data_IF_320602791527
#
_entry.id   IF_320602791527
#
_cell.length_a   1.000
_cell.length_b   1.000
_cell.length_c   1.000
_cell.angle_alpha   90.00
_cell.angle_beta   90.00
_cell.angle_gamma   90.00
#
_symmetry.space_group_name_H-M   'P 1'
#
loop_
_entity.id
_entity.type
_entity.pdbx_description
1 polymer ?
#
# COMPACT_ATOMS: atom_id res chain seq x y z
N UNK A 1 41.75 32.75 -63.70
CA UNK A 1 41.09 31.92 -63.20
C UNK A 1 40.47 31.25 -61.96
N UNK A 2 39.65 31.78 -61.38
CA UNK A 2 39.20 31.18 -60.06
C UNK A 2 37.73 31.25 -59.60
N UNK A 3 36.86 30.27 -60.51
CA UNK A 3 35.42 30.63 -60.32
C UNK A 3 35.04 30.85 -58.86
N UNK A 4 34.51 31.78 -58.56
CA UNK A 4 33.61 31.73 -57.09
C UNK A 4 32.46 30.87 -57.13
N UNK A 5 32.32 29.82 -56.99
CA UNK A 5 31.58 28.78 -56.96
C UNK A 5 30.81 29.18 -55.23
N UNK A 6 30.30 30.46 -55.30
CA UNK A 6 29.02 30.87 -54.18
C UNK A 6 27.90 30.20 -54.62
N UNK A 7 27.15 28.68 -53.83
CA UNK A 7 26.02 28.07 -54.44
C UNK A 7 24.98 29.69 -53.91
N UNK A 8 24.19 29.14 -55.04
CA UNK A 8 22.89 30.64 -55.17
C UNK A 8 22.30 30.44 -53.66
N UNK A 9 21.18 31.35 -53.60
CA UNK A 9 20.83 31.70 -52.16
C UNK A 9 19.53 30.57 -51.99
N UNK A 10 18.80 29.96 -52.51
CA UNK A 10 17.97 28.84 -51.96
C UNK A 10 18.29 27.51 -51.57
N UNK A 11 19.48 27.27 -51.97
CA UNK A 11 20.52 26.02 -51.40
C UNK A 11 21.24 26.63 -50.42
N UNK A 12 21.58 27.65 -50.14
CA UNK A 12 22.18 27.78 -48.65
C UNK A 12 20.88 27.51 -47.61
N UNK A 13 19.74 28.34 -47.62
CA UNK A 13 18.56 27.97 -46.90
C UNK A 13 18.25 26.89 -46.92
N UNK A 14 18.46 25.79 -48.21
CA UNK A 14 18.11 24.59 -48.05
C UNK A 14 18.84 23.60 -47.13
N UNK A 15 19.89 23.65 -47.19
CA UNK A 15 21.25 23.41 -46.24
C UNK A 15 21.05 23.69 -45.12
N UNK A 16 20.44 24.92 -44.38
CA UNK A 16 20.14 25.55 -43.33
C UNK A 16 18.82 24.81 -42.30
N UNK A 17 18.14 24.97 -43.55
CA UNK A 17 16.70 23.98 -43.00
C UNK A 17 17.15 22.27 -42.74
N UNK A 18 17.78 22.21 -43.29
CA UNK A 18 18.13 20.34 -43.57
C UNK A 18 18.80 19.83 -42.37
N UNK A 19 19.49 21.15 -41.44
CA UNK A 19 20.79 20.28 -40.63
C UNK A 19 19.49 20.91 -39.64
N UNK A 20 18.86 22.00 -39.59
CA UNK A 20 17.86 22.20 -38.28
C UNK A 20 16.71 21.31 -37.88
N UNK A 21 16.60 20.65 -38.79
CA UNK A 21 15.80 19.33 -39.15
C UNK A 21 16.35 18.06 -38.44
N UNK A 22 17.49 17.92 -38.74
CA UNK A 22 18.77 16.88 -38.25
C UNK A 22 18.74 17.39 -36.96
N UNK A 23 18.74 18.65 -36.48
CA UNK A 23 19.04 18.84 -35.00
C UNK A 23 17.48 18.88 -34.50
N UNK A 24 16.68 19.31 -34.87
CA UNK A 24 15.24 18.70 -34.19
C UNK A 24 14.99 17.09 -33.81
N UNK A 25 15.52 16.45 -35.01
CA UNK A 25 15.14 15.23 -35.39
C UNK A 25 15.63 14.33 -34.45
N UNK A 26 17.15 14.79 -34.12
CA UNK A 26 18.19 14.51 -33.15
C UNK A 26 17.72 14.77 -31.52
N UNK A 27 17.12 15.67 -31.35
CA UNK A 27 16.34 16.00 -30.54
C UNK A 27 15.29 15.37 -29.78
N UNK A 28 14.25 15.55 -31.00
CA UNK A 28 13.24 14.55 -30.95
C UNK A 28 13.18 12.80 -30.39
N UNK A 29 14.38 12.49 -31.16
CA UNK A 29 14.55 10.92 -30.41
C UNK A 29 15.24 10.49 -29.26
N UNK A 30 15.91 11.84 -29.05
CA UNK A 30 16.27 11.98 -27.60
C UNK A 30 15.24 11.89 -26.46
N UNK A 31 14.52 12.86 -26.83
CA UNK A 31 13.32 13.37 -26.30
C UNK A 31 12.71 11.84 -26.31
N UNK A 32 12.31 10.98 -26.88
CA UNK A 32 11.75 9.64 -27.07
C UNK A 32 12.23 8.84 -26.64
N UNK A 33 13.64 8.51 -26.66
CA UNK A 33 14.39 7.76 -25.83
C UNK A 33 14.03 7.69 -24.40
N UNK A 34 14.12 9.28 -23.90
CA UNK A 34 14.20 9.39 -22.34
C UNK A 34 12.76 9.34 -22.33
N UNK A 35 11.42 9.61 -22.92
CA UNK A 35 10.32 9.49 -22.39
C UNK A 35 10.30 7.72 -22.26
N UNK A 36 10.37 6.45 -23.45
CA UNK A 36 10.36 5.61 -23.29
C UNK A 36 10.93 4.24 -22.30
N UNK A 37 12.05 5.28 -21.86
CA UNK A 37 12.81 4.99 -20.57
C UNK A 37 11.79 5.31 -19.46
N UNK A 38 12.05 6.39 -19.66
CA UNK A 38 10.65 7.19 -18.27
C UNK A 38 9.72 6.31 -18.07
N UNK A 39 8.67 5.63 -19.26
CA UNK A 39 7.23 5.00 -19.55
C UNK A 39 7.88 3.53 -19.05
N UNK A 40 8.93 2.64 -19.52
CA UNK A 40 9.01 1.59 -19.39
C UNK A 40 9.75 1.49 -17.85
N UNK A 41 10.05 2.29 -16.99
CA UNK A 41 10.17 2.42 -15.62
C UNK A 41 8.81 2.37 -14.79
N UNK A 42 7.70 3.10 -15.01
CA UNK A 42 6.35 3.72 -14.09
C UNK A 42 5.59 2.29 -14.71
N UNK A 43 5.97 1.38 -15.70
CA UNK A 43 5.02 -0.18 -15.92
C UNK A 43 5.14 -1.27 -14.65
N UNK A 44 4.70 -1.05 -13.80
CA UNK A 44 4.29 -2.73 -12.84
C UNK A 44 5.92 -3.47 -12.84
N UNK A 45 6.60 -2.63 -12.91
CA UNK A 45 8.27 -2.86 -12.08
C UNK A 45 8.68 -3.08 -10.47
N UNK A 46 8.74 -3.68 -9.55
CA UNK A 46 8.72 -3.69 -8.48
C UNK A 46 9.83 -3.13 -8.13
N UNK A 47 10.10 -2.53 -6.81
CA UNK A 47 11.02 -1.37 -6.50
C UNK A 47 12.87 -2.03 -7.05
N UNK A 48 12.29 -3.84 -6.65
CA UNK A 48 14.23 -4.40 -7.25
C UNK A 48 14.41 -4.56 -8.61
N UNK A 49 13.39 -4.74 -9.40
CA UNK A 49 13.62 -4.91 -11.09
C UNK A 49 14.21 -3.28 -11.40
N UNK A 50 12.97 -2.16 -10.63
CA UNK A 50 13.74 -0.65 -11.39
C UNK A 50 15.34 -0.64 -10.67
N UNK A 51 15.56 -0.67 -9.30
CA UNK A 51 17.01 -0.79 -8.54
C UNK A 51 18.55 -1.61 -10.09
N UNK A 52 17.64 -2.32 -10.58
CA UNK A 52 18.20 -3.47 -11.00
C UNK A 52 18.75 -2.89 -12.73
N UNK A 53 18.05 -2.10 -13.29
CA UNK A 53 17.44 -1.12 -14.46
C UNK A 53 18.49 -0.33 -14.18
N UNK A 54 18.47 0.74 -13.43
CA UNK A 54 19.00 2.21 -12.91
C UNK A 54 20.60 1.46 -12.84
N UNK A 55 20.98 0.76 -12.19
CA UNK A 55 22.38 -0.05 -12.10
C UNK A 55 22.70 -0.47 -13.78
N UNK A 56 22.05 -0.98 -14.09
CA UNK A 56 22.85 -1.38 -15.56
C UNK A 56 23.00 -0.18 -16.50
N UNK A 57 21.88 0.75 -16.62
CA UNK A 57 21.87 1.88 -17.10
C UNK A 57 23.03 2.99 -16.78
N UNK A 58 23.29 3.29 -15.26
CA UNK A 58 24.29 3.66 -14.56
C UNK A 58 25.75 3.26 -15.64
N UNK A 59 26.19 1.74 -15.93
CA UNK A 59 27.26 1.36 -15.84
C UNK A 59 27.20 1.76 -17.58
N UNK A 60 26.28 1.45 -18.36
CA UNK A 60 26.21 2.17 -20.07
C UNK A 60 26.48 3.30 -20.02
N UNK A 61 25.72 4.51 -19.16
CA UNK A 61 26.06 5.46 -19.51
C UNK A 61 27.68 6.26 -19.18
N UNK A 62 28.35 5.27 -18.17
CA UNK A 62 29.33 5.82 -18.10
C UNK A 62 30.47 5.15 -18.59
N UNK A 63 30.60 4.19 -19.86
CA UNK A 63 30.95 3.09 -21.10
C UNK A 63 32.08 2.05 -19.66
N UNK A 64 31.32 1.84 -18.13
CA UNK A 64 32.27 0.84 -17.11
C UNK A 64 31.22 -0.81 -16.73
N UNK A 65 31.73 -1.87 -16.94
CA UNK A 65 30.86 -2.90 -16.20
C UNK A 65 30.87 -2.80 -14.62
N UNK A 66 31.93 -1.94 -14.50
CA UNK A 66 32.04 -2.05 -12.46
C UNK A 66 31.06 -1.15 -12.07
N UNK A 67 30.02 -1.34 -11.36
CA UNK A 67 28.94 -0.91 -10.57
C UNK A 67 28.38 -1.54 -9.58
N UNK A 68 28.45 -0.69 -8.76
CA UNK A 68 27.61 -1.11 -7.38
C UNK A 68 25.91 -0.35 -6.92
N UNK A 69 25.25 -0.72 -5.93
CA UNK A 69 24.49 -0.09 -5.73
C UNK A 69 24.07 -0.12 -4.01
N UNK A 70 24.36 0.34 -3.19
CA UNK A 70 24.11 0.44 -2.06
C UNK A 70 22.75 1.16 -1.28
N UNK A 71 22.01 0.11 -0.75
CA UNK A 71 20.81 0.91 0.26
C UNK A 71 21.02 0.85 1.46
N UNK A 72 20.42 1.82 1.86
CA UNK A 72 20.46 2.02 3.88
C UNK A 72 19.59 1.19 3.89
N UNK A 73 20.18 1.14 5.22
CA UNK A 73 19.49 -0.28 6.36
C UNK A 73 18.76 0.44 7.71
N UNK A 74 18.18 0.93 8.05
CA UNK A 74 17.64 1.85 8.92
C UNK A 74 17.58 0.82 10.41
N UNK A 75 17.78 -0.64 10.29
CA UNK A 75 17.57 -1.24 11.35
C UNK A 75 18.95 -1.36 12.09
N UNK A 76 20.03 -1.36 11.08
CA UNK A 76 21.42 -1.43 11.22
C UNK A 76 22.06 -0.38 11.56
N UNK A 77 21.54 0.71 11.00
CA UNK A 77 22.36 1.82 10.96
C UNK A 77 23.37 1.25 9.97
N UNK A 78 23.48 0.81 8.37
CA UNK A 78 24.53 0.47 7.83
C UNK A 78 24.03 0.45 6.45
N UNK A 79 25.16 0.73 5.72
CA UNK A 79 24.85 0.84 4.21
C UNK A 79 25.08 -0.68 3.48
N UNK A 80 24.38 -1.08 2.83
CA UNK A 80 24.74 -2.54 2.10
C UNK A 80 24.67 -2.83 0.48
N UNK A 81 25.51 -3.68 -0.11
CA UNK A 81 26.00 -4.06 -1.16
C UNK A 81 24.56 -4.44 -1.22
N UNK A 82 23.58 -4.03 -2.13
CA UNK A 82 21.92 -4.68 -2.63
C UNK A 82 22.65 -5.27 -4.11
N UNK A 83 23.17 -4.49 -4.81
CA UNK A 83 23.65 -5.05 -6.31
C UNK A 83 24.83 -4.93 -6.51
N UNK A 84 25.55 -5.83 -7.40
CA UNK A 84 26.75 -5.42 -7.87
C UNK A 84 27.05 -6.25 -9.51
N UNK A 85 27.84 -5.65 -10.41
CA UNK A 85 28.36 -5.52 -11.39
C UNK A 85 29.71 -5.99 -11.68
N UNK A 86 30.28 -5.84 -12.74
CA UNK A 86 31.79 -6.50 -12.83
C UNK A 86 32.43 -7.16 -11.72
N UNK A 87 33.44 -6.26 -10.84
CA UNK A 87 34.26 -6.93 -10.21
C UNK A 87 33.51 -6.65 -8.57
N UNK A 88 32.40 -5.67 -8.84
CA UNK A 88 31.69 -5.55 -7.54
C UNK A 88 30.46 -6.46 -7.07
N UNK A 89 30.45 -8.13 -8.08
CA UNK A 89 28.97 -9.08 -7.61
C UNK A 89 29.95 -9.74 -6.23
N UNK A 90 30.62 -10.08 -5.99
CA UNK A 90 31.28 -10.83 -5.23
C UNK A 90 31.51 -10.05 -4.20
N UNK A 91 30.74 -8.78 -3.61
CA UNK A 91 30.43 -7.50 -2.85
C UNK A 91 29.07 -7.39 -2.41
N UNK A 92 28.27 -8.20 -2.71
CA UNK A 92 26.88 -8.46 -2.60
C UNK A 92 26.96 -8.96 -1.17
N UNK A 93 25.95 -7.94 -0.51
CA UNK A 93 25.80 -8.46 1.27
C UNK A 93 27.19 -7.74 2.14
N UNK A 94 28.10 -7.47 1.33
CA UNK A 94 28.63 -6.60 2.29
C UNK A 94 27.70 -5.61 3.15
N UNK A 95 28.89 -4.53 4.57
CA UNK A 95 28.14 -3.52 4.91
C UNK A 95 29.40 -2.97 5.29
N UNK A 96 28.66 -1.43 5.08
CA UNK A 96 29.59 -0.23 5.57
C UNK A 96 28.99 0.84 6.80
N UNK A 97 29.54 1.14 7.58
CA UNK A 97 28.41 2.38 7.89
C UNK A 97 28.52 3.69 7.25
N UNK A 98 27.56 4.48 7.73
CA UNK A 98 27.05 5.51 6.80
C UNK A 98 28.26 6.70 6.47
N UNK A 99 29.46 6.71 7.41
CA UNK A 99 30.74 7.47 7.41
C UNK A 99 31.96 7.16 6.73
N UNK A 100 31.94 5.63 5.92
CA UNK A 100 32.71 4.53 5.27
C UNK A 100 32.81 4.99 3.68
N UNK A 101 33.84 5.24 3.45
CA UNK A 101 34.15 4.99 1.71
C UNK A 101 33.15 6.04 1.35
N UNK A 102 33.32 5.81 -0.36
CA UNK A 102 32.58 6.74 -1.28
C UNK A 102 30.81 7.08 -0.88
N UNK A 103 30.73 5.49 -0.48
CA UNK A 103 28.99 4.90 -0.77
C UNK A 103 29.25 5.90 0.77
N UNK A 104 29.42 6.24 2.15
CA UNK A 104 29.23 6.83 2.76
C UNK A 104 29.14 8.57 2.69
N UNK A 105 30.32 8.25 2.22
CA UNK A 105 30.67 10.01 2.29
C UNK A 105 29.54 10.64 1.01
N UNK A 106 28.62 10.09 0.01
CA UNK A 106 27.62 10.34 -1.19
C UNK A 106 26.21 10.56 -0.30
N UNK A 107 25.92 9.62 0.92
CA UNK A 107 24.93 9.16 1.69
C UNK A 107 24.64 9.86 2.30
N UNK A 108 25.64 10.66 3.03
CA UNK A 108 25.72 11.68 4.20
C UNK A 108 25.64 13.69 3.38
N UNK A 109 26.57 13.23 2.38
CA UNK A 109 26.02 14.75 1.97
C UNK A 109 24.79 14.89 0.94
N UNK A 110 24.26 13.10 0.68
CA UNK A 110 23.21 13.74 -0.68
C UNK A 110 24.26 14.25 -1.75
N UNK A 111 25.38 14.01 -2.01
CA UNK A 111 25.36 14.87 -3.20
C UNK A 111 26.54 13.79 -4.31
N UNK A 112 26.35 13.89 -5.43
CA UNK A 112 27.62 13.35 -6.26
C UNK A 112 28.95 13.73 -5.92
N UNK A 113 29.77 12.29 -6.57
CA UNK A 113 31.29 12.82 -5.71
C UNK A 113 31.94 12.31 -7.22
N UNK A 114 32.92 12.63 -7.19
CA UNK A 114 33.82 12.27 -8.54
C UNK A 114 35.09 12.17 -7.18
N UNK A 115 35.54 10.80 -7.14
CA UNK A 115 37.07 10.53 -6.58
C UNK A 115 38.34 10.39 -7.72
N UNK A 116 39.10 11.37 -8.46
CA UNK A 116 40.10 11.09 -8.83
C UNK A 116 41.15 10.11 -9.05
N UNK A 117 41.43 9.89 -8.21
CA UNK A 117 42.33 8.64 -7.37
C UNK A 117 42.10 8.01 -6.16
N UNK A 118 41.14 7.05 -6.38
CA UNK A 118 40.86 6.08 -5.06
C UNK A 118 42.00 5.41 -4.52
N UNK A 119 43.11 5.63 -4.99
CA UNK A 119 44.09 4.56 -4.06
C UNK A 119 44.77 5.30 -3.23
N UNK A 120 44.81 6.91 -3.06
CA UNK A 120 45.36 7.75 -2.22
C UNK A 120 44.53 8.46 -1.69
N UNK A 121 43.09 8.00 -1.56
CA UNK A 121 41.86 9.09 -1.23
C UNK A 121 41.58 8.72 0.75
N UNK A 122 41.83 9.95 1.16
CA UNK A 122 41.94 9.06 3.02
C UNK A 122 40.42 8.31 3.60
N UNK A 123 39.48 8.89 2.48
CA UNK A 123 38.48 7.26 3.15
C UNK A 123 38.36 6.62 2.14
N UNK A 124 39.43 6.39 1.81
CA UNK A 124 39.29 4.71 0.87
C UNK A 124 38.58 3.35 2.16
N UNK A 125 38.10 2.52 1.61
CA UNK A 125 38.21 1.53 2.36
C UNK A 125 38.99 0.18 1.58
N UNK A 126 39.80 -0.49 2.69
CA UNK A 126 40.62 -1.23 2.22
C UNK A 126 40.11 -2.69 2.32
N UNK A 127 40.31 -2.62 1.27
CA UNK A 127 39.91 -4.05 0.54
C UNK A 127 40.34 -4.53 -0.89
N UNK A 128 40.99 -5.67 -0.75
CA UNK A 128 42.00 -6.28 -2.10
C UNK A 128 41.29 -5.87 -3.30
N UNK A 129 39.99 -5.85 -3.50
CA UNK A 129 39.20 -5.53 -4.60
C UNK A 129 39.32 -3.79 -5.52
N UNK A 130 40.05 -3.27 -4.12
CA UNK A 130 40.02 -1.58 -4.69
C UNK A 130 41.66 -1.23 -4.26
N UNK A 131 42.16 -2.47 -4.73
CA UNK A 131 44.21 -1.90 -4.75
C UNK A 131 44.07 -1.39 -6.11
N UNK A 132 43.58 -1.64 -7.61
CA UNK A 132 43.60 -1.33 -8.59
C UNK A 132 42.50 -0.29 -9.00
N UNK A 133 41.39 0.06 -7.94
CA UNK A 133 40.55 1.26 -8.47
C UNK A 133 41.29 2.73 -8.51
N UNK A 134 41.39 3.01 -10.20
CA UNK A 134 41.78 4.20 -10.45
C UNK A 134 41.13 5.36 -9.86
N UNK A 135 39.60 5.37 -10.76
CA UNK A 135 38.97 6.25 -10.35
C UNK A 135 37.41 6.06 -9.43
N UNK A 136 36.46 6.99 -9.02
CA UNK A 136 35.44 5.98 -8.67
C UNK A 136 34.32 7.61 -8.80
N UNK A 137 32.78 7.19 -9.08
CA UNK A 137 31.91 8.48 -9.06
C UNK A 137 30.51 7.58 -8.02
N UNK A 138 30.49 8.36 -7.34
CA UNK A 138 29.71 8.00 -6.34
C UNK A 138 28.11 8.76 -6.77
N UNK A 139 27.00 8.44 -6.87
CA UNK A 139 25.44 9.32 -6.67
C UNK A 139 25.12 8.65 -6.12
N UNK A 140 23.77 9.81 -5.34
CA UNK A 140 22.74 9.22 -4.59
C UNK A 140 21.45 8.94 -5.05
N UNK A 141 20.71 8.34 -4.37
CA UNK A 141 19.38 7.84 -4.61
C UNK A 141 19.02 8.44 -3.80
N UNK A 142 17.46 9.11 -3.77
CA UNK A 142 16.88 10.10 -2.96
C UNK A 142 15.69 9.11 -3.13
N UNK A 143 14.73 9.71 -1.72
CA UNK A 143 13.62 9.99 -1.61
C UNK A 143 13.04 10.90 -1.36
N UNK A 144 12.56 12.14 -2.09
CA UNK A 144 12.39 13.07 -1.51
C UNK A 144 13.59 13.94 -1.10
N UNK A 145 14.28 14.46 -0.24
CA UNK A 145 15.51 14.76 -0.55
C UNK A 145 16.61 14.39 0.53
N UNK A 146 15.95 12.90 1.23
CA UNK A 146 16.81 12.30 1.86
C UNK A 146 17.64 11.09 1.14
N UNK A 147 18.56 11.07 1.18
CA UNK A 147 19.32 9.51 0.36
C UNK A 147 18.96 8.64 0.93
N UNK A 148 18.63 7.63 0.32
CA UNK A 148 17.95 5.66 0.37
C UNK A 148 18.70 5.13 0.03
N UNK A 149 19.43 5.26 -1.03
CA UNK A 149 20.92 4.37 -1.21
C UNK A 149 21.75 5.59 -2.56
N UNK A 150 22.94 4.38 -2.82
CA UNK A 150 24.15 5.28 -3.53
C UNK A 150 24.56 3.71 -5.02
N UNK A 151 24.28 4.78 -6.14
CA UNK A 151 24.98 4.08 -6.88
C UNK A 151 26.34 4.70 -7.13
N UNK A 152 27.60 3.09 -7.65
CA UNK A 152 28.62 3.60 -7.82
C UNK A 152 29.62 2.91 -8.98
N UNK A 153 30.46 3.73 -9.22
CA UNK A 153 30.69 3.30 -10.48
C UNK A 153 32.27 3.21 -9.96
N UNK A 154 33.05 2.67 -10.87
CA UNK A 154 34.90 2.32 -10.31
C UNK A 154 35.38 1.98 -12.09
N UNK A 155 36.17 2.59 -11.98
CA UNK A 155 36.84 2.61 -13.45
C UNK A 155 38.77 2.00 -12.89
N UNK A 156 38.68 1.19 -13.73
CA UNK A 156 39.86 -0.12 -13.08
C UNK A 156 41.14 0.34 -14.01
N UNK A 157 40.06 0.93 -15.73
CA UNK A 157 41.55 1.38 -16.77
C UNK A 157 41.72 2.44 -16.49
N UNK A 158 43.62 3.14 -16.12
CA UNK A 158 43.86 4.05 -16.01
C UNK A 158 44.33 4.68 -16.83
N UNK A 159 43.48 4.72 -18.33
CA UNK A 159 43.25 4.72 -19.76
C UNK A 159 41.84 5.49 -19.76
N UNK A 160 41.10 5.29 -18.79
CA UNK A 160 39.59 5.36 -18.90
C UNK A 160 39.25 6.75 -17.36
N UNK A 161 39.96 7.71 -16.88
CA UNK A 161 39.14 8.03 -15.27
C UNK A 161 38.45 8.57 -15.77
N UNK A 162 36.96 8.45 -14.83
CA UNK A 162 35.76 9.60 -14.63
C UNK A 162 36.43 10.86 -14.77
N UNK A 163 35.89 12.02 -14.83
CA UNK A 163 36.07 13.33 -15.12
C UNK A 163 34.92 14.15 -14.73
N UNK A 164 35.16 15.77 -14.57
CA UNK A 164 33.48 16.37 -14.43
C UNK A 164 32.63 16.30 -15.16
N UNK A 165 33.02 15.95 -16.29
CA UNK A 165 31.56 15.87 -16.93
C UNK A 165 30.39 14.44 -17.01
N UNK A 166 31.62 13.46 -16.56
CA UNK A 166 30.78 12.06 -16.37
C UNK A 166 29.69 12.62 -14.99
N UNK A 167 30.87 13.04 -14.02
CA UNK A 167 30.10 13.35 -12.71
C UNK A 167 28.74 13.96 -13.04
N UNK A 168 28.46 15.66 -14.05
CA UNK A 168 27.31 16.02 -14.51
C UNK A 168 26.41 15.45 -15.15
N UNK A 169 27.09 14.20 -15.70
CA UNK A 169 26.02 13.41 -16.75
C UNK A 169 25.41 12.39 -15.60
N UNK A 170 26.21 11.94 -14.64
CA UNK A 170 25.70 11.08 -13.98
C UNK A 170 24.31 11.57 -12.71
N UNK A 171 24.90 13.08 -12.32
CA UNK A 171 24.20 13.81 -11.55
C UNK A 171 22.91 13.87 -12.05
N UNK A 172 22.81 14.39 -13.61
CA UNK A 172 21.19 14.44 -13.80
C UNK A 172 20.31 13.36 -14.26
N UNK A 173 21.54 11.94 -14.01
CA UNK A 173 21.04 10.14 -14.01
C UNK A 173 19.95 10.05 -13.02
N UNK A 174 20.89 10.63 -11.95
CA UNK A 174 20.25 10.11 -10.37
C UNK A 174 19.30 11.13 -9.71
N UNK A 175 19.11 11.99 -10.52
CA UNK A 175 17.71 13.53 -10.48
C UNK A 175 16.65 11.90 -10.87
N UNK A 176 16.49 11.70 -12.39
CA UNK A 176 15.77 11.41 -12.82
C UNK A 176 15.53 9.69 -12.16
N UNK A 177 16.50 9.15 -11.57
CA UNK A 177 16.35 7.96 -11.45
C UNK A 177 16.03 7.97 -9.93
N UNK A 178 15.92 9.00 -9.09
CA UNK A 178 15.10 9.55 -7.47
C UNK A 178 13.78 9.55 -7.88
N UNK A 179 13.36 10.03 -8.73
CA UNK A 179 11.98 10.58 -9.26
C UNK A 179 11.29 9.28 -9.62
N UNK A 180 12.13 8.06 -10.53
CA UNK A 180 11.29 6.98 -10.98
C UNK A 180 11.09 6.00 -9.29
N UNK A 181 12.43 5.99 -8.83
CA UNK A 181 12.01 5.15 -7.59
C UNK A 181 11.24 5.64 -6.25
N UNK A 182 11.17 7.19 -6.15
CA UNK A 182 9.83 7.16 -5.58
C UNK A 182 8.34 7.22 -6.18
N UNK A 183 8.43 6.68 -6.93
CA UNK A 183 6.88 6.66 -7.88
C UNK A 183 6.76 5.28 -7.69
N UNK A 184 7.73 4.51 -7.73
CA UNK A 184 7.36 2.81 -7.88
C UNK A 184 7.50 2.63 -6.43
N UNK A 185 8.36 3.19 -5.59
CA UNK A 185 7.77 3.26 -4.01
C UNK A 185 6.24 3.54 -3.47
N UNK A 186 6.13 4.70 -3.92
CA UNK A 186 4.34 4.68 -3.94
C UNK A 186 3.48 3.90 -4.33
N UNK A 187 4.02 3.68 -5.39
CA UNK A 187 2.42 2.65 -6.21
C UNK A 187 2.63 1.12 -5.75
N UNK A 188 3.78 0.91 -5.44
CA UNK A 188 3.51 -0.36 -4.44
C UNK A 188 3.31 -0.30 -3.18
N UNK A 189 2.95 0.97 -2.29
CA UNK A 189 2.68 1.46 -1.39
C UNK A 189 1.26 1.05 -1.56
N UNK A 190 0.34 2.13 -2.76
CA UNK A 190 -0.75 2.18 -2.86
C UNK A 190 -1.32 0.63 -3.41
N UNK A 191 -0.61 -0.49 -4.21
CA UNK A 191 -0.96 -1.53 -4.34
C UNK A 191 -0.98 -2.37 -3.33
N UNK A 192 -0.41 -1.78 -2.56
CA UNK A 192 -0.55 -3.10 -0.75
C UNK A 192 -1.90 -2.82 -0.05
N UNK A 193 -1.70 -1.45 -0.75
CA UNK A 193 -3.20 -0.74 0.76
C UNK A 193 -4.58 -1.11 0.14
N UNK A 194 -4.71 -1.24 -1.27
CA UNK A 194 -5.66 -1.55 -2.46
C UNK A 194 -6.06 -3.28 -1.61
N UNK A 195 -5.08 -4.09 -1.90
CA UNK A 195 -4.99 -5.48 -1.55
C UNK A 195 -5.84 -6.08 -0.37
N UNK A 196 -4.64 -4.82 1.03
CA UNK A 196 -5.37 -5.18 2.49
C UNK A 196 -6.82 -4.70 2.19
N UNK A 197 -7.35 -3.22 1.71
CA UNK A 197 -8.36 -2.73 1.59
C UNK A 197 -9.61 -3.35 1.12
N UNK A 198 -9.25 -4.47 0.39
CA UNK A 198 -9.86 -5.75 -0.44
C UNK A 198 -10.35 -6.63 0.31
N UNK A 199 -8.92 -7.10 0.85
CA UNK A 199 -9.21 -8.35 2.16
C UNK A 199 -10.78 -7.85 3.40
N UNK A 200 -10.38 -6.56 3.56
CA UNK A 200 -11.18 -5.94 4.43
C UNK A 200 -12.32 -5.63 4.40
N UNK A 201 -12.53 -5.56 3.33
CA UNK A 201 -14.25 -5.09 2.58
C UNK A 201 -15.07 -6.97 2.80
N UNK A 202 -13.90 -7.72 1.93
CA UNK A 202 -14.41 -8.96 1.63
C UNK A 202 -14.74 -9.28 3.08
N UNK A 203 -13.87 -9.33 4.08
CA UNK A 203 -14.00 -9.77 5.71
C UNK A 203 -15.29 -8.93 6.36
N UNK A 204 -15.62 -7.75 5.95
CA UNK A 204 -16.71 -7.08 6.33
C UNK A 204 -18.34 -7.97 5.36
N UNK A 205 -18.06 -7.79 4.68
CA UNK A 205 -19.09 -8.53 3.49
C UNK A 205 -19.52 -9.68 4.84
N UNK A 206 -18.67 -10.67 4.83
CA UNK A 206 -19.37 -11.95 4.98
C UNK A 206 -19.49 -11.75 6.73
N UNK A 207 -18.76 -10.82 7.48
CA UNK A 207 -19.56 -10.86 8.80
C UNK A 207 -20.82 -10.01 8.87
N UNK A 208 -21.34 -9.55 7.77
CA UNK A 208 -22.47 -8.95 7.72
C UNK A 208 -23.72 -9.91 7.25
N UNK A 209 -23.21 -10.68 6.49
CA UNK A 209 -24.54 -12.06 5.84
C UNK A 209 -24.86 -12.79 7.35
N UNK A 210 -23.71 -13.00 7.57
CA UNK A 210 -23.64 -13.97 8.79
C UNK A 210 -24.27 -12.90 10.38
N UNK A 211 -24.07 -12.01 10.60
CA UNK A 211 -24.80 -11.57 11.61
C UNK A 211 -26.47 -10.99 10.96
N UNK A 212 -26.76 -11.11 9.56
CA UNK A 212 -27.81 -10.95 9.26
C UNK A 212 -28.43 -12.08 9.76
N UNK A 213 -28.13 -13.24 9.46
CA UNK A 213 -28.49 -14.60 9.31
C UNK A 213 -28.73 -14.99 11.11
N UNK A 214 -28.01 -14.67 11.96
CA UNK A 214 -28.09 -14.75 13.04
C UNK A 214 -29.41 -13.33 13.73
N UNK A 215 -28.86 -12.52 13.05
CA UNK A 215 -30.27 -11.80 13.91
C UNK A 215 -31.81 -12.00 13.65
N UNK A 216 -32.16 -12.94 11.68
CA UNK A 216 -33.14 -13.16 11.58
C UNK A 216 -33.54 -14.40 12.38
N UNK A 217 -32.67 -15.59 12.75
CA UNK A 217 -33.07 -16.61 13.73
C UNK A 217 -33.27 -16.11 15.33
N UNK A 218 -32.96 -15.09 15.73
CA UNK A 218 -33.01 -14.74 17.12
C UNK A 218 -34.21 -14.16 16.84
N UNK A 219 -34.80 -12.91 16.17
CA UNK A 219 -36.03 -12.55 15.59
C UNK A 219 -37.09 -13.66 15.68
N UNK A 220 -36.68 -14.70 15.08
CA UNK A 220 -37.82 -15.75 14.64
C UNK A 220 -38.09 -16.36 16.01
N UNK A 221 -36.93 -16.57 16.56
CA UNK A 221 -37.50 -17.48 18.19
C UNK A 221 -37.90 -16.39 19.22
N UNK A 222 -37.19 -15.01 19.16
CA UNK A 222 -38.48 -14.13 19.87
C UNK A 222 -39.82 -14.35 20.11
N UNK A 223 -39.90 -14.22 18.42
CA UNK A 223 -41.80 -14.05 17.95
C UNK A 223 -42.46 -15.26 18.21
N UNK A 224 -41.62 -16.29 17.93
CA UNK A 224 -42.10 -17.62 18.78
C UNK A 224 -42.48 -17.74 20.51
N UNK A 225 -41.32 -17.61 20.61
CA UNK A 225 -41.50 -17.08 22.60
C UNK A 225 -42.82 -16.24 23.01
N UNK A 226 -43.09 -15.10 22.23
CA UNK A 226 -43.76 -14.57 22.38
C UNK A 226 -45.39 -14.72 22.12
N UNK A 227 -45.32 -15.69 21.40
CA UNK A 227 -46.33 -16.12 20.71
C UNK A 227 -46.85 -17.44 21.69
N UNK A 228 -45.86 -18.12 22.59
CA UNK A 228 -46.08 -18.78 23.50
C UNK A 228 -46.67 -18.28 24.97
N UNK A 229 -46.16 -16.88 25.09
CA UNK A 229 -46.81 -16.29 26.31
C UNK A 229 -48.69 -16.38 25.89
N UNK A 230 -49.24 -17.16 26.85
CA UNK A 230 -50.48 -17.28 26.77
C UNK A 230 -51.02 -15.64 27.47
N UNK A 231 -51.56 -14.74 26.00
CA UNK A 231 -51.93 -13.07 26.43
C UNK A 231 -53.75 -13.11 26.30
N UNK A 232 -54.13 -12.75 27.59
CA UNK A 232 -55.27 -12.20 27.72
C UNK A 232 -55.43 -11.09 26.83
N UNK A 233 -56.29 -10.47 25.54
CA UNK A 233 -56.11 -9.50 25.29
C UNK A 233 -57.36 -9.23 24.35
N UNK A 234 -57.82 -8.01 24.89
CA UNK A 234 -59.17 -7.82 24.18
C UNK A 234 -60.14 -8.11 25.38
N UNK A 235 -61.63 -7.23 24.68
CA UNK A 235 -62.69 -7.25 25.39
C UNK A 235 -63.74 -8.74 25.04
N UNK A 236 -63.13 -9.25 26.26
CA UNK A 236 -63.80 -11.09 26.61
C UNK A 236 -65.64 -10.76 26.31
N UNK A 237 -65.90 -11.17 25.15
CA UNK A 237 -67.60 -11.14 25.53
C UNK A 237 -68.37 -12.35 26.32
N UNK A 238 -68.37 -11.71 27.25
CA UNK A 238 -69.56 -12.99 28.22
C UNK A 238 -70.88 -12.71 28.59
N UNK A 239 -71.51 -13.78 28.68
CA UNK A 239 -72.84 -14.25 28.60
C UNK A 239 -73.51 -13.35 29.89
N UNK A 240 -74.55 -12.31 29.44
CA UNK A 240 -74.98 -11.35 30.09
C UNK A 240 -75.77 -12.47 31.17
N UNK A 241 -76.39 -13.38 31.71
CA UNK A 241 -77.17 -14.10 32.15
C UNK A 241 -76.11 -15.08 33.30
N UNK A 242 -75.59 -16.32 32.86
CA UNK A 242 -73.89 -17.47 33.32
C UNK A 242 -72.79 -17.01 33.83
N UNK A 243 -72.67 -15.44 32.91
CA UNK A 243 -71.11 -15.16 32.95
C UNK A 243 -69.70 -15.99 32.46
N UNK A 244 -70.52 -16.97 31.32
CA UNK A 244 -69.19 -18.17 30.83
C UNK A 244 -69.14 -17.06 29.59
N UNK A 245 -68.19 -17.45 29.35
CA UNK A 245 -66.67 -16.07 28.52
C UNK A 245 -67.58 -17.52 26.94
N UNK A 246 -67.59 -16.51 26.06
CA UNK A 246 -67.29 -17.13 24.67
C UNK A 246 -66.20 -17.15 24.19
N UNK A 247 -65.18 -18.53 23.74
CA UNK A 247 -64.30 -18.92 23.44
C UNK A 247 -64.38 -18.17 21.55
N UNK A 248 -62.85 -18.36 20.88
CA UNK A 248 -63.12 -18.40 19.17
C UNK A 248 -63.59 -19.10 18.69
N UNK A 249 -63.92 -20.76 19.04
CA UNK A 249 -64.87 -21.38 18.33
C UNK A 249 -66.42 -21.10 18.39
N UNK A 250 -67.07 -20.53 19.10
CA UNK A 250 -68.05 -20.00 19.48
C UNK A 250 -68.82 -20.72 20.85
N UNK A 251 -67.69 -21.16 21.65
CA UNK A 251 -68.68 -22.11 23.20
C UNK A 251 -68.28 -21.53 23.89
N UNK A 252 -68.97 -21.66 24.77
CA UNK A 252 -69.07 -20.91 26.59
C UNK A 252 -68.36 -21.84 27.15
N UNK A 253 -67.70 -21.12 27.98
CA UNK A 253 -67.12 -21.56 28.87
C UNK A 253 -66.82 -20.96 30.40
N UNK A 254 -66.49 -21.87 31.45
CA UNK A 254 -66.65 -20.82 32.80
C UNK A 254 -65.53 -20.18 32.68
N UNK A 255 -65.43 -19.07 33.49
CA UNK A 255 -64.57 -18.19 33.15
C UNK A 255 -63.59 -18.78 34.06
N UNK A 256 -63.40 -19.02 35.07
CA UNK A 256 -61.86 -19.69 35.86
C UNK A 256 -61.18 -20.58 34.69
N UNK A 257 -62.00 -21.74 33.99
CA UNK A 257 -61.67 -22.60 32.94
C UNK A 257 -60.74 -21.72 32.04
N UNK A 258 -61.19 -20.51 31.46
CA UNK A 258 -61.19 -19.99 30.45
C UNK A 258 -59.98 -19.25 30.45
N UNK A 259 -60.11 -18.35 31.92
CA UNK A 259 -58.81 -17.60 32.33
C UNK A 259 -57.61 -18.47 32.80
N UNK A 260 -57.90 -19.82 33.27
CA UNK A 260 -56.32 -20.42 33.74
C UNK A 260 -56.05 -20.80 32.65
N UNK A 261 -56.69 -21.66 31.69
CA UNK A 261 -56.10 -22.28 29.64
C UNK A 261 -55.37 -20.98 29.23
N UNK A 262 -55.70 -19.27 29.46
CA UNK A 262 -55.20 -18.70 28.94
C UNK A 262 -54.54 -17.46 29.62
N UNK A 263 -54.04 -17.80 30.31
CA UNK A 263 -53.05 -16.71 31.31
C UNK A 263 -52.68 -17.69 32.98
N UNK A 264 -51.62 -16.98 33.04
CA UNK A 264 -50.77 -17.97 34.18
C UNK A 264 -51.56 -17.80 35.88
N UNK A 265 -52.78 -17.04 35.47
CA UNK A 265 -53.93 -17.08 37.27
C UNK A 265 -54.44 -18.45 37.33
N UNK A 266 -53.84 -18.56 38.91
CA UNK A 266 -54.90 -19.81 39.13
C UNK A 266 -55.92 -19.08 40.19
N UNK A 267 -57.15 -19.89 40.34
CA UNK A 267 -58.42 -19.56 41.13
C UNK A 267 -58.27 -20.86 42.43
N UNK A 268 -58.13 -20.01 43.64
CA UNK A 268 -58.87 -20.52 44.50
C UNK A 268 -59.97 -20.05 45.20
N UNK A 269 -60.54 -20.72 46.27
CA UNK A 269 -62.03 -20.60 46.52
C UNK A 269 -61.94 -20.23 47.78
N UNK A 270 -62.64 -19.07 47.91
CA UNK A 270 -62.55 -17.96 49.40
C UNK A 270 -64.08 -17.57 48.36
N UNK A 271 -64.82 -17.20 49.97
CA UNK A 271 -66.16 -16.49 49.83
C UNK A 271 -65.66 -15.16 50.55
N UNK A 272 -66.41 -14.15 49.47
CA UNK A 272 -66.13 -12.57 50.16
C UNK A 272 -67.12 -12.37 51.50
N UNK A 273 -66.98 -11.42 52.49
CA UNK A 273 -67.38 -10.84 53.20
C UNK A 273 -68.81 -10.78 53.48
N UNK A 274 -69.32 -10.42 52.08
CA UNK A 274 -70.72 -9.80 51.53
C UNK A 274 -71.78 -11.56 51.56
N UNK A 275 -71.16 -12.06 50.69
CA UNK A 275 -71.33 -13.33 50.19
C UNK A 275 -71.58 -14.43 51.39
N UNK A 276 -70.49 -14.40 52.52
CA UNK A 276 -70.78 -15.37 53.63
C UNK A 276 -71.74 -14.82 55.11
N UNK A 277 -71.89 -13.84 54.73
CA UNK A 277 -72.78 -12.90 55.59
C UNK A 277 -74.20 -13.17 54.99
N UNK A 278 -74.22 -13.34 53.99
CA UNK A 278 -75.84 -13.95 53.42
C UNK A 278 -76.13 -15.27 53.25
N UNK A 279 -75.01 -15.84 53.02
CA UNK A 279 -75.19 -17.41 52.93
C UNK A 279 -75.29 -18.20 54.59
N UNK A 280 -74.36 -17.12 55.52
CA UNK A 280 -74.18 -17.81 56.57
C UNK A 280 -74.12 -17.00 57.26
N UNK A 281 -75.12 -16.09 57.61
CA UNK A 281 -75.52 -15.17 58.45
C UNK A 281 -75.19 -15.47 60.39
N UNK A 282 -75.23 -16.73 60.49
CA UNK A 282 -75.14 -17.20 61.87
C UNK A 282 -73.70 -17.78 62.38
N UNK A 283 -72.99 -17.56 61.48
CA UNK A 283 -71.32 -18.18 61.42
C UNK A 283 -70.94 -17.11 61.09
N UNK A 284 -70.14 -16.56 62.39
CA UNK A 284 -68.83 -15.29 62.12
C UNK A 284 -68.01 -15.98 61.37
N UNK A 285 -67.76 -16.29 60.13
CA UNK A 285 -66.60 -16.90 59.17
C UNK A 285 -65.40 -15.83 58.86
N UNK A 286 -65.32 -14.56 59.18
CA UNK A 286 -64.70 -13.67 59.22
C UNK A 286 -64.63 -12.43 60.21
#
# INVERSE_FOLDING_TARGET
MISDNHPPAPVALHREINDLRKKLSRQQHYMDSVHETTMGLIQQLGVNTLLEKILTKAGLLADTPDTFLYLYDAHADELVVKLGQGIYVDLVGARIKPDQGLAGKVYTTGESILVDDYKTWPKRIKHPLYENLHSALGIPLKSNTRPIGVVGLGSFDPAKPFGPEDLKQMARFAELASVALGNARLNDKLQKELIDRKKAEESVRILNAELEQRVMERTAKLKQAFSEIKTLKGILPICSECKKIRNHKGDWKRLEIYIEKKSEASFSHSICPECAKALYPDLDIY
#
